data_IF_213188936708
#
_entry.id   IF_213188936708
#
_cell.length_a   1.000
_cell.length_b   1.000
_cell.length_c   1.000
_cell.angle_alpha   90.00
_cell.angle_beta   90.00
_cell.angle_gamma   90.00
#
_symmetry.space_group_name_H-M   'P 1'
#
loop_
_entity.id
_entity.type
_entity.pdbx_description
1 polymer ?
#
# COMPACT_ATOMS: atom_id res chain seq x y z
N UNK A 1 15.19 4.76 14.31
CA UNK A 1 14.93 4.55 12.73
C UNK A 1 13.96 4.15 12.34
N UNK A 2 13.89 4.53 11.23
CA UNK A 2 12.75 5.04 10.07
C UNK A 2 13.28 3.61 9.17
N UNK A 3 12.39 2.90 8.65
CA UNK A 3 12.58 1.70 8.01
C UNK A 3 11.36 1.73 6.67
N UNK A 4 11.74 1.88 4.99
CA UNK A 4 11.13 2.17 4.28
C UNK A 4 10.77 1.24 3.75
N UNK A 5 9.65 0.75 3.00
CA UNK A 5 9.49 -0.03 1.75
C UNK A 5 8.43 0.68 0.98
N UNK A 6 8.50 0.25 -0.48
CA UNK A 6 8.28 1.27 -1.45
C UNK A 6 7.57 0.12 -2.63
N UNK A 7 6.34 -0.23 -2.98
CA UNK A 7 6.04 -0.92 -3.84
C UNK A 7 5.49 0.27 -5.30
N UNK A 8 6.37 -0.04 -6.48
CA UNK A 8 6.03 0.48 -7.87
C UNK A 8 5.48 0.12 -8.58
N UNK A 9 4.55 0.78 -9.38
CA UNK A 9 3.77 0.67 -10.45
C UNK A 9 2.88 -0.56 -9.99
N UNK A 10 2.05 -0.58 -9.24
CA UNK A 10 1.16 -1.36 -8.52
C UNK A 10 -0.28 -1.28 -8.79
N UNK A 11 -1.46 -2.16 -10.00
CA UNK A 11 -2.17 -2.01 -10.32
C UNK A 11 -3.48 -2.17 -9.80
N UNK A 12 -3.55 -0.99 -9.37
CA UNK A 12 -4.48 -0.10 -8.50
C UNK A 12 -4.63 0.54 -8.29
N UNK A 13 -5.88 1.93 -8.15
CA UNK A 13 -5.87 3.34 -8.04
C UNK A 13 -5.62 3.46 -7.09
N UNK A 14 -4.26 4.78 -6.56
CA UNK A 14 -4.41 5.48 -5.41
C UNK A 14 -5.29 5.28 -4.53
N UNK A 15 -6.73 5.48 -4.50
CA UNK A 15 -7.92 5.92 -4.02
C UNK A 15 -8.20 5.17 -3.39
N UNK A 16 -8.05 3.54 -3.77
CA UNK A 16 -8.42 2.73 -2.90
C UNK A 16 -7.50 2.05 -1.68
N UNK A 17 -6.04 2.32 -2.43
CA UNK A 17 -5.14 1.95 -1.43
C UNK A 17 -5.34 2.95 0.06
N UNK A 18 -5.41 4.10 -0.15
CA UNK A 18 -5.19 5.24 0.64
C UNK A 18 -6.36 5.36 1.56
N UNK A 19 -7.41 4.33 1.12
CA UNK A 19 -8.34 4.23 2.06
C UNK A 19 -7.92 3.19 2.97
N UNK A 20 -7.47 2.43 3.34
CA UNK A 20 -6.72 1.56 3.80
C UNK A 20 -5.31 2.07 4.64
N UNK A 21 -4.51 2.87 4.31
CA UNK A 21 -3.39 3.46 4.67
C UNK A 21 -3.85 4.19 5.54
N UNK A 22 -4.87 5.48 5.89
CA UNK A 22 -5.57 6.20 6.57
C UNK A 22 -5.37 5.17 7.28
N UNK A 23 -6.53 4.23 7.61
CA UNK A 23 -6.40 3.10 9.13
C UNK A 23 -5.06 2.62 9.57
N UNK A 24 -4.28 2.66 8.97
CA UNK A 24 -2.98 1.96 9.55
C UNK A 24 -1.97 3.16 10.28
N UNK A 25 -2.10 4.12 9.52
CA UNK A 25 -0.97 4.97 10.05
C UNK A 25 -1.23 5.25 11.33
N UNK A 26 0.05 5.70 12.29
CA UNK A 26 0.18 5.04 13.67
C UNK A 26 -0.63 4.62 14.41
N UNK A 27 -0.85 3.11 14.21
CA UNK A 27 -1.18 2.17 15.08
C UNK A 27 0.40 1.40 14.86
N UNK A 28 0.00 0.61 15.83
CA UNK A 28 1.51 -0.81 16.02
C UNK A 28 1.39 -1.69 14.69
N UNK A 29 2.35 -2.26 14.41
CA UNK A 29 2.66 -2.89 13.25
C UNK A 29 1.67 -4.04 13.22
N UNK A 30 1.72 -4.77 14.56
CA UNK A 30 0.88 -6.19 15.23
C UNK A 30 -0.98 -5.23 14.46
N UNK A 31 -1.46 -4.47 15.30
CA UNK A 31 -2.50 -4.06 15.04
C UNK A 31 -2.55 -3.41 13.66
N UNK A 32 -1.59 -3.17 12.76
CA UNK A 32 -1.85 -2.65 11.21
C UNK A 32 -2.51 -3.92 10.45
N UNK A 33 -1.27 -4.85 10.90
CA UNK A 33 -1.65 -6.22 10.46
C UNK A 33 -2.83 -7.02 10.27
N UNK A 34 -3.35 -6.92 12.05
CA UNK A 34 -4.99 -7.35 11.89
C UNK A 34 -5.94 -6.82 11.46
N UNK A 35 -5.81 -5.25 11.28
CA UNK A 35 -6.59 -4.33 10.46
C UNK A 35 -6.36 -4.64 9.30
N UNK A 36 -5.53 -5.06 8.17
CA UNK A 36 -5.40 -5.10 7.22
C UNK A 36 -5.89 -6.49 6.67
N UNK A 37 -5.83 -7.58 7.42
CA UNK A 37 -6.22 -9.13 7.48
C UNK A 37 -7.53 -9.26 7.53
N UNK A 38 -8.94 -8.49 8.19
CA UNK A 38 -10.03 -8.70 7.73
C UNK A 38 -10.52 -7.54 6.48
N UNK A 39 -9.80 -6.87 6.12
CA UNK A 39 -10.47 -6.67 5.16
C UNK A 39 -10.79 -7.16 3.83
N UNK A 40 -11.88 -7.21 3.62
CA UNK A 40 -12.15 -7.83 2.23
C UNK A 40 -11.56 -7.37 1.04
N UNK A 41 -10.96 -6.34 1.16
CA UNK A 41 -10.47 -5.69 -0.64
C UNK A 41 -9.23 -5.74 -1.33
N UNK A 42 -8.94 -6.62 -2.24
CA UNK A 42 -7.69 -6.60 -2.80
C UNK A 42 -6.72 -5.58 -2.32
N UNK A 43 -7.00 -4.18 -2.73
CA UNK A 43 -6.26 -2.84 -2.27
C UNK A 43 -5.83 -2.89 -0.72
N UNK A 44 -6.60 -3.53 0.36
CA UNK A 44 -6.03 -4.13 1.77
C UNK A 44 -4.74 -5.34 1.58
N UNK A 45 -5.14 -6.04 0.86
CA UNK A 45 -3.73 -6.73 0.52
C UNK A 45 -2.39 -6.84 0.01
N UNK A 46 -2.87 -5.81 -0.79
CA UNK A 46 -1.61 -4.99 -1.53
C UNK A 46 -0.80 -4.43 -0.51
N UNK A 47 -1.62 -3.65 0.12
CA UNK A 47 -0.57 -2.74 1.39
C UNK A 47 -0.28 -3.72 2.30
N UNK A 48 -0.75 -4.49 2.84
CA UNK A 48 -0.46 -5.60 3.71
C UNK A 48 1.19 -6.20 3.28
N UNK A 49 1.37 -6.46 1.90
CA UNK A 49 2.51 -7.42 1.58
C UNK A 49 3.32 -6.14 1.51
N UNK A 50 3.44 -4.87 1.37
CA UNK A 50 4.51 -3.72 1.43
C UNK A 50 4.61 -3.46 3.05
N UNK A 51 3.39 -3.55 3.90
CA UNK A 51 4.10 -3.61 5.08
C UNK A 51 4.96 -4.66 5.57
N UNK A 52 4.29 -5.87 5.26
CA UNK A 52 5.57 -7.27 5.62
C UNK A 52 6.81 -7.37 4.90
N UNK A 53 6.77 -6.35 4.52
CA UNK A 53 8.20 -6.02 3.35
C UNK A 53 8.97 -5.04 4.51
N UNK A 54 8.46 -4.22 4.65
CA UNK A 54 9.14 -3.29 5.51
C UNK A 54 9.27 -3.88 7.07
N UNK A 55 8.50 -4.64 7.47
CA UNK A 55 8.82 -5.26 8.38
C UNK A 55 9.70 -6.05 8.48
N UNK A 56 9.62 -6.84 7.50
CA UNK A 56 11.15 -8.14 7.54
C UNK A 56 11.83 -7.08 6.89
N UNK A 57 12.29 -6.39 6.38
CA UNK A 57 13.88 -5.45 6.61
C UNK A 57 13.61 -5.01 8.05
N UNK A 58 13.37 -4.23 9.02
CA UNK A 58 13.73 -3.85 9.72
C UNK A 58 14.18 -5.20 11.05
N UNK A 59 13.62 -6.44 10.41
CA UNK A 59 14.19 -7.63 11.57
C UNK A 59 15.46 -7.69 10.55
N UNK A 60 15.52 -8.11 9.46
CA UNK A 60 16.25 -8.98 8.88
C UNK A 60 18.19 -7.62 8.65
N UNK A 61 17.12 -6.74 8.27
CA UNK A 61 18.58 -5.76 7.80
C UNK A 61 18.87 -5.13 9.15
N UNK A 62 18.02 -4.63 10.29
CA UNK A 62 18.66 -3.93 11.32
C UNK A 62 18.29 -4.61 12.51
N UNK A 63 17.66 -5.80 12.62
CA UNK A 63 17.56 -6.42 13.78
C UNK A 63 16.80 -6.39 14.50
N UNK A 64 15.72 -5.03 14.38
CA UNK A 64 14.69 -4.71 14.91
C UNK A 64 13.54 -5.50 15.53
N UNK A 65 13.11 -5.81 16.23
CA UNK A 65 12.02 -6.56 17.10
C UNK A 65 10.15 -5.89 16.50
N UNK A 66 9.87 -7.06 15.55
CA UNK A 66 8.47 -6.33 15.24
C UNK A 66 7.14 -6.27 15.53
N UNK A 67 7.80 -6.10 17.18
CA UNK A 67 6.71 -5.86 18.65
C UNK A 67 6.99 -4.54 18.51
N UNK A 68 7.45 -3.99 18.29
CA UNK A 68 8.24 -2.20 18.63
C UNK A 68 7.73 -1.95 17.73
N UNK A 69 7.59 -1.78 16.51
CA UNK A 69 7.51 -0.99 15.46
C UNK A 69 6.04 -0.46 15.57
N UNK A 70 5.78 0.81 15.29
CA UNK A 70 4.44 1.12 14.55
C UNK A 70 4.70 2.00 12.78
N UNK A 71 3.34 1.72 12.84
CA UNK A 71 3.38 2.82 11.10
C UNK A 71 3.30 4.22 11.31
N UNK A 72 4.69 4.93 11.09
CA UNK A 72 5.02 6.44 10.92
C UNK A 72 4.06 6.86 9.70
N UNK A 73 4.33 6.23 8.32
CA UNK A 73 3.70 6.82 7.70
C UNK A 73 2.86 5.78 6.56
N UNK A 74 1.73 6.29 5.98
CA UNK A 74 1.69 4.82 5.19
C UNK A 74 0.79 5.53 3.60
N UNK A 75 1.31 5.87 2.48
CA UNK A 75 0.86 6.70 1.55
C UNK A 75 0.64 6.01 0.44
N UNK A 76 0.00 6.33 -0.87
CA UNK A 76 -0.54 5.82 -2.02
C UNK A 76 0.26 6.76 -3.08
N UNK A 77 0.90 7.12 -3.89
CA UNK A 77 0.82 8.31 -5.08
C UNK A 77 0.58 7.73 -6.20
N UNK A 78 -0.14 8.99 -6.91
CA UNK A 78 -0.14 8.67 -8.61
C UNK A 78 1.09 8.00 -8.93
N UNK A 79 0.90 6.65 -9.73
CA UNK A 79 1.78 6.29 -11.08
C UNK A 79 1.34 6.41 -11.97
N UNK A 80 2.35 5.77 -13.50
CA UNK A 80 1.53 6.01 -14.42
C UNK A 80 -0.22 5.46 -14.89
N UNK A 81 -0.49 6.30 -15.66
CA UNK A 81 -2.13 5.61 -16.25
C UNK A 81 -1.80 5.05 -17.56
N UNK A 82 -2.11 3.86 -17.77
CA UNK A 82 -2.39 3.13 -19.31
C UNK A 82 -4.00 3.42 -19.61
N UNK A 83 -3.99 4.12 -20.22
CA UNK A 83 -5.19 4.44 -21.37
C UNK A 83 -5.66 3.31 -22.33
N UNK A 84 -6.92 2.90 -22.02
CA UNK A 84 -7.38 1.42 -22.74
C UNK A 84 -8.54 1.98 -23.67
N UNK A 85 -8.40 1.79 -24.97
CA UNK A 85 -9.96 1.74 -25.86
C UNK A 85 -10.77 0.62 -25.54
N UNK A 86 -12.12 0.56 -25.29
CA UNK A 86 -13.19 -0.04 -25.00
C UNK A 86 -14.56 0.26 -26.11
N UNK A 87 -14.78 -0.73 -26.90
CA UNK A 87 -16.08 -0.67 -27.74
C UNK A 87 -17.14 -0.30 -26.95
N UNK A 88 -18.13 0.76 -27.48
CA UNK A 88 -19.42 0.54 -26.90
C UNK A 88 -20.94 -0.02 -28.00
N UNK A 89 -21.78 0.36 -27.58
CA UNK A 89 -22.92 0.02 -28.15
C UNK A 89 -22.37 0.79 -29.81
N UNK A 90 -23.33 0.48 -31.04
CA UNK A 90 -23.03 1.65 -32.02
C UNK A 90 -21.19 2.16 -32.48
N UNK A 91 -20.90 0.72 -32.04
CA UNK A 91 -19.25 1.46 -32.12
C UNK A 91 -18.43 2.61 -31.98
N UNK A 92 -19.19 2.95 -30.48
CA UNK A 92 -18.71 4.29 -30.26
C UNK A 92 -17.62 3.20 -29.13
N UNK A 93 -16.53 4.44 -29.17
CA UNK A 93 -15.30 3.85 -28.45
C UNK A 93 -15.12 4.77 -27.32
N UNK A 94 -14.94 4.31 -25.85
CA UNK A 94 -14.48 4.65 -24.68
C UNK A 94 -13.61 4.64 -24.47
N UNK A 95 -12.40 5.51 -23.69
CA UNK A 95 -11.28 5.62 -23.11
C UNK A 95 -11.87 4.78 -21.50
N UNK A 96 -10.67 3.67 -21.21
CA UNK A 96 -10.69 3.11 -19.76
C UNK A 96 -9.42 3.60 -19.38
N UNK A 97 -9.45 4.27 -17.99
CA UNK A 97 -8.16 4.92 -17.53
C UNK A 97 -7.50 3.38 -16.54
N UNK A 98 -6.48 2.93 -17.11
CA UNK A 98 -5.57 1.22 -16.15
C UNK A 98 -4.77 2.30 -15.30
N UNK A 99 -5.38 2.88 -13.62
CA UNK A 99 -4.57 3.39 -13.09
C UNK A 99 -3.55 2.29 -12.17
N UNK A 100 -2.36 2.87 -11.66
CA UNK A 100 -1.63 2.30 -11.09
C UNK A 100 -0.93 3.46 -9.70
N UNK A 101 -0.61 2.78 -8.84
CA UNK A 101 -0.10 3.70 -7.53
C UNK A 101 1.33 3.54 -7.21
N UNK A 102 2.23 4.03 -6.57
CA UNK A 102 3.15 3.53 -5.57
C UNK A 102 3.17 3.45 -4.45
N UNK A 103 3.09 2.67 -3.68
CA UNK A 103 2.39 2.70 -2.52
C UNK A 103 3.89 2.57 -1.38
N UNK A 104 4.11 3.41 -0.19
CA UNK A 104 5.09 3.67 0.86
C UNK A 104 4.69 3.33 2.00
N UNK A 105 5.50 2.71 2.39
CA UNK A 105 5.11 2.45 4.31
C UNK A 105 6.40 2.39 4.88
N UNK A 106 6.36 3.32 5.81
CA UNK A 106 7.62 3.72 7.20
C UNK A 106 7.27 2.81 8.25
N UNK A 107 8.11 2.27 8.63
CA UNK A 107 7.68 2.26 9.97
C UNK A 107 8.83 2.21 11.08
N UNK A 108 8.67 2.86 12.36
CA UNK A 108 9.54 3.22 13.07
C UNK A 108 9.60 2.87 14.47
N UNK A 109 10.63 2.70 15.17
CA UNK A 109 10.98 2.04 16.36
C UNK A 109 11.00 3.25 17.61
N UNK A 110 10.59 4.14 17.41
CA UNK A 110 10.02 5.52 18.18
C UNK A 110 11.28 6.70 18.70
N UNK A 111 12.03 5.94 17.87
CA UNK A 111 13.33 7.04 17.71
C UNK A 111 13.51 8.25 16.69
#
# INVERSE_FOLDING_TARGET
MDIRSVARFVRTGPRKVRRYADLIRGTSLVDARAILAVQASPAAGLLARVLNSAAANAENNHGLDTDALSVKAAHADDGLTMPRVRYRARGRAERIKKRSCHITVVLTDGE
#
